data_IF_506149636532
#
_entry.id   IF_506149636532
#
_cell.length_a   1.000
_cell.length_b   1.000
_cell.length_c   1.000
_cell.angle_alpha   90.00
_cell.angle_beta   90.00
_cell.angle_gamma   90.00
#
_symmetry.space_group_name_H-M   'P 1'
#
loop_
_entity.id
_entity.type
_entity.pdbx_description
1 polymer ?
#
# COMPACT_ATOMS: atom_id res chain seq x y z
N UNK A 1 4.65 -8.46 21.14
CA UNK A 1 3.72 -8.28 20.02
C UNK A 1 4.59 -8.08 18.82
N UNK A 2 3.83 -8.73 18.00
CA UNK A 2 4.34 -8.72 16.26
C UNK A 2 3.56 -7.44 15.68
N UNK A 3 4.65 -6.94 15.05
CA UNK A 3 4.43 -5.81 13.69
C UNK A 3 4.23 -6.54 12.22
N UNK A 4 3.70 -7.02 11.70
CA UNK A 4 3.49 -7.63 10.26
C UNK A 4 4.38 -5.48 9.38
N UNK A 5 5.52 -5.91 8.47
CA UNK A 5 5.69 -4.77 8.35
C UNK A 5 5.42 -4.83 6.75
N UNK A 6 5.37 -5.83 6.49
CA UNK A 6 5.39 -6.43 5.11
C UNK A 6 3.63 -6.87 4.20
N UNK A 7 2.37 -6.57 4.84
CA UNK A 7 1.33 -7.22 4.10
C UNK A 7 0.45 -6.68 3.57
N UNK A 8 -0.11 -7.59 2.53
CA UNK A 8 -0.71 -7.07 1.51
C UNK A 8 -2.38 -7.45 1.13
N UNK A 9 -2.71 -6.79 0.81
CA UNK A 9 -4.44 -7.37 0.73
C UNK A 9 -4.64 -7.48 -1.08
N UNK A 10 -5.85 -7.88 -1.75
CA UNK A 10 -5.88 -7.88 -2.60
C UNK A 10 -5.68 -9.30 -3.59
N UNK A 11 -6.05 -9.63 -4.61
CA UNK A 11 -5.47 -10.58 -5.52
C UNK A 11 -4.32 -10.35 -6.50
N UNK A 12 -3.00 -11.37 -6.05
CA UNK A 12 -1.79 -11.20 -7.22
C UNK A 12 -2.52 -11.51 -8.71
N UNK A 13 -1.78 -10.76 -9.54
CA UNK A 13 -2.74 -10.78 -10.87
C UNK A 13 -2.30 -12.05 -11.70
N UNK A 14 -1.55 -12.65 -11.52
CA UNK A 14 -1.64 -13.82 -12.33
C UNK A 14 -1.74 -15.45 -11.43
N UNK A 15 -2.22 -15.52 -10.20
CA UNK A 15 -2.06 -16.77 -9.72
C UNK A 15 -3.41 -16.17 -8.47
N UNK A 16 -3.68 -17.23 -7.49
CA UNK A 16 -3.98 -17.11 -6.37
C UNK A 16 -2.96 -17.38 -5.57
N UNK A 17 -3.06 -16.81 -4.50
CA UNK A 17 -2.19 -16.98 -3.41
C UNK A 17 -2.91 -17.30 -2.16
N UNK A 18 -2.67 -18.30 -1.55
CA UNK A 18 -2.85 -18.59 0.47
C UNK A 18 -3.08 -17.36 0.58
N UNK A 19 -4.53 -17.49 1.49
CA UNK A 19 -5.04 -16.22 1.93
C UNK A 19 -5.11 -15.04 1.94
N UNK A 20 -5.59 -15.01 0.49
CA UNK A 20 -5.58 -13.87 -0.45
C UNK A 20 -6.86 -13.04 -0.15
N UNK A 21 -7.32 -13.45 0.82
CA UNK A 21 -8.72 -12.68 1.75
C UNK A 21 -8.06 -11.93 2.57
N UNK A 22 -9.40 -10.89 2.81
CA UNK A 22 -9.27 -9.93 4.13
C UNK A 22 -9.20 -11.24 5.15
N UNK A 23 -10.30 -11.35 5.26
CA UNK A 23 -10.55 -12.92 6.50
C UNK A 23 -9.90 -13.71 6.72
N UNK A 24 -9.14 -14.17 5.69
CA UNK A 24 -8.16 -15.21 5.79
C UNK A 24 -7.22 -14.72 6.27
N UNK A 25 -6.48 -13.52 5.89
CA UNK A 25 -5.37 -12.90 6.15
C UNK A 25 -5.40 -12.39 7.89
N UNK A 26 -6.84 -11.94 8.22
CA UNK A 26 -7.13 -11.82 9.64
C UNK A 26 -7.18 -12.93 11.14
N UNK A 27 -7.38 -14.13 10.07
CA UNK A 27 -7.45 -15.35 10.68
C UNK A 27 -6.40 -15.83 11.26
N UNK A 28 -4.98 -15.51 10.12
CA UNK A 28 -3.96 -15.93 9.85
C UNK A 28 -3.13 -14.92 10.96
N UNK A 29 -2.82 -13.73 10.92
CA UNK A 29 -2.98 -12.37 12.12
C UNK A 29 -2.99 -13.12 13.60
N UNK A 30 -4.17 -13.23 13.58
CA UNK A 30 -4.91 -13.56 14.65
C UNK A 30 -4.07 -15.00 15.80
N UNK A 31 -4.11 -16.00 14.35
CA UNK A 31 -3.54 -17.17 14.88
C UNK A 31 -1.91 -16.96 15.45
N UNK A 32 -0.91 -16.26 15.14
CA UNK A 32 0.09 -15.88 15.10
C UNK A 32 0.67 -14.84 16.21
N UNK A 33 -0.57 -14.03 16.54
CA UNK A 33 -0.58 -13.04 17.20
C UNK A 33 0.39 -11.51 16.77
N UNK A 34 0.08 -11.67 15.44
CA UNK A 34 -0.11 -9.92 14.91
C UNK A 34 -1.03 -9.05 15.30
N UNK A 35 -0.58 -8.10 15.97
CA UNK A 35 -1.54 -7.01 16.27
C UNK A 35 -1.71 -5.83 15.69
N UNK A 36 -0.46 -5.40 14.48
CA UNK A 36 -0.17 -4.28 13.26
C UNK A 36 0.48 -5.17 12.48
N UNK A 37 -0.44 -4.50 11.19
CA UNK A 37 0.11 -4.92 10.13
C UNK A 37 -0.19 -3.80 9.17
N UNK A 38 1.05 -3.05 8.35
CA UNK A 38 1.56 -2.16 7.56
C UNK A 38 0.64 -2.94 5.91
N UNK A 39 -0.37 -2.31 5.36
CA UNK A 39 -0.59 -3.63 4.70
C UNK A 39 -0.57 -2.17 3.29
N UNK A 40 -0.31 -2.75 2.50
CA UNK A 40 -0.01 -2.44 1.02
C UNK A 40 -1.31 -3.40 -0.29
N UNK A 41 -1.56 -2.97 -1.49
CA UNK A 41 -2.30 -4.03 -1.96
C UNK A 41 -1.63 -4.22 -3.15
N UNK A 42 -2.09 -5.67 -3.40
CA UNK A 42 -1.19 -5.82 -5.05
C UNK A 42 -1.46 -5.52 -6.28
N UNK A 43 -2.73 -4.75 -6.44
CA UNK A 43 -3.59 -4.41 -6.86
C UNK A 43 -2.35 -2.86 -7.63
N UNK A 44 -1.23 -1.99 -6.44
CA UNK A 44 -0.97 -0.95 -6.72
C UNK A 44 0.36 -1.54 -7.95
N UNK A 45 0.63 -2.93 -7.96
CA UNK A 45 1.54 -2.96 -8.91
C UNK A 45 1.45 -2.91 -10.35
N UNK A 46 0.41 -3.21 -10.39
CA UNK A 46 0.24 -3.21 -12.44
C UNK A 46 -1.17 -1.80 -12.72
N UNK A 47 -1.81 -1.90 -11.94
CA UNK A 47 -2.74 -0.70 -12.13
C UNK A 47 -2.01 0.65 -12.35
N UNK A 48 -2.69 1.38 -13.29
CA UNK A 48 -2.57 2.46 -13.60
C UNK A 48 -2.83 3.46 -12.73
N UNK A 49 -4.77 3.23 -12.68
CA UNK A 49 -5.49 4.14 -12.01
C UNK A 49 -4.79 3.50 -9.86
N UNK A 50 -3.37 4.29 -10.15
CA UNK A 50 -3.20 4.17 -8.35
C UNK A 50 -4.36 4.97 -7.26
N UNK A 51 -4.99 6.10 -7.88
CA UNK A 51 -6.12 6.70 -6.86
C UNK A 51 -7.06 5.85 -6.61
N UNK A 52 -7.70 4.82 -7.06
CA UNK A 52 -8.59 4.28 -7.09
C UNK A 52 -8.23 2.90 -6.58
N UNK A 53 -7.02 2.28 -6.52
CA UNK A 53 -5.90 1.39 -5.60
C UNK A 53 -6.40 1.90 -4.26
N UNK A 54 -5.85 2.58 -3.88
CA UNK A 54 -5.67 3.68 -2.79
C UNK A 54 -7.19 3.64 -1.98
N UNK A 55 -7.98 4.18 -2.61
CA UNK A 55 -9.15 4.34 -2.21
C UNK A 55 -9.98 2.78 -2.08
N UNK A 56 -9.85 1.84 -2.55
CA UNK A 56 -10.18 0.70 -2.20
C UNK A 56 -9.46 -0.33 -1.08
N UNK A 57 -8.12 0.20 -0.84
CA UNK A 57 -6.88 -0.33 -0.03
C UNK A 57 -7.66 0.39 1.15
N UNK A 58 -7.90 1.89 1.28
CA UNK A 58 -8.52 2.42 2.46
C UNK A 58 -10.15 2.13 3.17
N UNK A 59 -10.54 1.84 2.28
CA UNK A 59 -12.03 1.05 2.27
C UNK A 59 -12.24 -0.17 3.14
N UNK A 60 -10.84 -1.19 2.76
CA UNK A 60 -11.15 -2.40 2.78
C UNK A 60 -10.16 -2.47 4.57
N UNK A 61 -9.22 -1.61 4.88
CA UNK A 61 -9.07 -1.59 5.81
C UNK A 61 -9.96 -1.08 7.23
N UNK A 62 -10.62 -0.20 6.61
CA UNK A 62 -12.15 0.28 7.33
C UNK A 62 -12.82 -0.25 7.63
N UNK A 63 -13.31 -1.03 6.34
CA UNK A 63 -14.64 -2.62 6.71
C UNK A 63 -14.61 -3.71 7.67
N UNK A 64 -12.83 -3.56 7.59
CA UNK A 64 -12.56 -4.69 8.85
C UNK A 64 -11.56 -3.82 9.84
N UNK A 65 -12.09 -3.01 10.48
CA UNK A 65 -11.52 -1.95 11.55
C UNK A 65 -11.45 -2.38 12.67
N UNK A 66 -10.58 -3.57 13.21
CA UNK A 66 -10.04 -3.85 14.21
C UNK A 66 -8.82 -3.26 14.68
N UNK A 67 -8.20 -2.39 13.77
CA UNK A 67 -6.91 -1.45 14.20
C UNK A 67 -6.04 -2.36 13.65
N UNK A 68 -5.64 -3.49 13.24
CA UNK A 68 -4.52 -4.60 13.01
C UNK A 68 -3.85 -3.96 11.62
N UNK A 69 -5.33 -3.57 10.56
CA UNK A 69 -5.00 -3.02 9.26
C UNK A 69 -4.24 -1.77 9.05
N UNK A 70 -3.25 -1.30 8.83
CA UNK A 70 -2.59 0.00 8.76
C UNK A 70 -2.66 0.17 7.12
N UNK A 71 -3.57 0.90 6.57
CA UNK A 71 -3.18 1.34 5.33
C UNK A 71 -1.97 2.08 4.58
N UNK A 72 -0.74 1.52 3.72
CA UNK A 72 0.14 2.26 3.38
C UNK A 72 -0.18 2.05 1.94
N UNK A 73 -0.54 3.13 1.07
CA UNK A 73 -0.72 3.68 -0.61
C UNK A 73 0.21 3.42 -1.26
N UNK A 74 0.02 3.32 -2.47
CA UNK A 74 0.79 2.63 -3.37
C UNK A 74 1.22 3.63 -4.18
N UNK A 75 2.24 4.33 -4.51
CA UNK A 75 2.57 5.49 -5.98
C UNK A 75 3.66 4.89 -6.92
N UNK A 76 3.52 5.30 -7.87
CA UNK A 76 4.47 4.90 -9.29
C UNK A 76 4.75 6.17 -9.93
N UNK A 77 6.13 6.85 -9.79
CA UNK A 77 6.75 8.21 -10.10
C UNK A 77 6.75 8.25 -11.47
N UNK A 78 6.56 6.82 -12.25
CA UNK A 78 6.63 6.99 -13.36
C UNK A 78 5.30 7.37 -14.30
N UNK A 79 4.07 7.11 -13.61
CA UNK A 79 3.22 7.94 -14.22
C UNK A 79 2.46 9.24 -14.02
N UNK A 80 1.77 9.91 -15.07
CA UNK A 80 1.68 11.21 -14.42
C UNK A 80 0.66 11.47 -13.08
N UNK A 81 1.14 12.68 -12.69
CA UNK A 81 0.40 13.39 -11.80
C UNK A 81 0.34 11.94 -10.12
N UNK A 82 1.51 12.03 -10.39
CA UNK A 82 2.15 10.81 -9.42
C UNK A 82 1.77 11.74 -7.75
N UNK A 83 2.87 13.16 -7.64
CA UNK A 83 2.36 13.87 -6.79
C UNK A 83 1.07 13.66 -5.91
N UNK A 84 0.09 13.81 -6.72
CA UNK A 84 -1.50 13.71 -6.16
C UNK A 84 -1.49 12.71 -5.41
N UNK A 85 -1.00 11.46 -6.13
CA UNK A 85 -1.55 10.08 -5.15
C UNK A 85 -0.70 10.19 -3.96
N UNK A 86 0.85 10.58 -3.79
CA UNK A 86 1.64 11.04 -2.62
C UNK A 86 0.68 12.39 -1.73
N UNK A 87 -0.33 12.90 -2.25
CA UNK A 87 -0.83 14.32 -1.80
C UNK A 87 -2.02 13.38 -0.80
N UNK A 88 -3.33 12.68 -1.75
CA UNK A 88 -3.85 11.77 -1.40
C UNK A 88 -3.72 11.04 0.10
N UNK A 89 -2.54 10.20 -0.51
CA UNK A 89 -2.53 9.37 0.68
C UNK A 89 -2.36 9.85 1.95
N UNK A 90 -1.46 10.91 1.95
CA UNK A 90 -1.27 11.84 3.61
C UNK A 90 -2.48 12.52 3.50
N UNK A 91 -3.09 13.64 3.00
CA UNK A 91 -4.19 14.30 3.25
C UNK A 91 -5.45 13.84 3.11
N UNK A 92 -6.18 13.15 2.30
CA UNK A 92 -7.50 12.33 2.19
C UNK A 92 -7.77 11.53 3.07
N UNK A 93 -6.23 10.30 2.97
CA UNK A 93 -6.44 8.87 3.58
C UNK A 93 -5.80 8.92 4.74
N UNK A 94 -4.64 9.95 5.53
CA UNK A 94 -4.53 9.95 6.31
C UNK A 94 -3.58 8.66 6.45
N UNK A 95 -3.28 7.97 5.33
CA UNK A 95 -2.21 7.06 5.34
C UNK A 95 -0.47 7.52 6.37
N UNK A 96 -0.06 6.09 6.94
CA UNK A 96 1.54 6.84 7.49
C UNK A 96 2.51 6.23 6.79
N UNK A 97 2.34 5.80 5.68
CA UNK A 97 3.51 5.28 4.77
C UNK A 97 2.98 5.49 3.00
N UNK A 98 3.63 4.71 2.24
CA UNK A 98 3.44 4.53 0.79
C UNK A 98 4.48 3.47 0.80
N UNK A 99 4.19 2.39 -0.42
CA UNK A 99 4.68 1.25 -0.50
C UNK A 99 5.29 1.43 -2.16
N UNK A 100 6.25 0.97 -2.52
CA UNK A 100 6.77 1.36 -3.83
C UNK A 100 7.20 -0.30 -4.35
N UNK A 101 7.30 -0.07 -5.54
CA UNK A 101 7.14 -1.36 -6.39
C UNK A 101 8.35 -1.33 -7.53
N UNK A 102 9.60 -0.57 -7.33
CA UNK A 102 10.84 -0.15 -8.50
C UNK A 102 10.91 -1.06 -9.63
N UNK A 103 10.88 -2.46 -9.29
CA UNK A 103 11.31 -3.09 -10.52
C UNK A 103 9.99 -3.47 -11.36
N UNK A 104 8.73 -3.32 -11.33
CA UNK A 104 7.26 -3.73 -11.53
C UNK A 104 6.95 -2.30 -12.22
N UNK A 105 7.50 -0.89 -11.49
CA UNK A 105 7.41 -0.02 -12.03
C UNK A 105 8.18 0.81 -13.20
N UNK A 106 9.25 -0.33 -13.06
CA UNK A 106 10.65 0.44 -14.25
C UNK A 106 11.19 1.53 -14.18
N UNK A 107 11.68 1.83 -13.00
CA UNK A 107 12.31 3.01 -12.19
C UNK A 107 13.58 1.90 -11.21
N UNK A 108 14.68 3.15 -11.13
CA UNK A 108 15.72 2.48 -9.91
C UNK A 108 16.06 3.58 -9.07
N UNK A 109 16.38 3.26 -7.95
CA UNK A 109 16.91 3.92 -6.39
C UNK A 109 17.78 5.17 -6.63
N UNK A 110 18.03 5.06 -7.83
CA UNK A 110 19.03 6.14 -8.43
C UNK A 110 18.24 7.20 -9.28
N UNK A 111 17.42 7.03 -9.49
CA UNK A 111 16.36 8.20 -10.58
C UNK A 111 15.77 9.10 -10.27
N UNK A 112 15.91 10.19 -10.67
CA UNK A 112 15.55 11.60 -10.38
C UNK A 112 14.11 11.40 -10.22
N UNK A 113 13.35 10.30 -10.91
CA UNK A 113 11.93 10.29 -9.87
C UNK A 113 11.60 9.96 -8.90
N UNK A 114 12.69 9.14 -8.40
CA UNK A 114 12.33 8.37 -7.08
C UNK A 114 12.97 9.47 -5.70
N UNK A 115 14.19 10.13 -6.14
CA UNK A 115 14.01 10.97 -5.59
C UNK A 115 13.39 12.39 -5.35
N UNK A 116 12.62 12.66 -6.40
CA UNK A 116 11.56 13.91 -6.36
C UNK A 116 10.48 12.96 -5.68
N UNK A 117 10.18 11.79 -5.39
CA UNK A 117 9.42 11.23 -4.86
C UNK A 117 9.38 11.44 -3.31
N UNK A 118 11.01 11.05 -3.17
CA UNK A 118 11.14 10.96 -1.12
C UNK A 118 10.73 12.32 -0.78
N UNK A 119 10.94 13.08 -1.61
CA UNK A 119 11.06 14.81 -0.82
C UNK A 119 9.91 15.26 -1.49
N UNK A 120 9.10 14.64 -2.48
CA UNK A 120 7.45 14.85 -1.65
C UNK A 120 6.70 14.12 -0.52
N UNK A 121 6.62 12.38 -0.69
CA UNK A 121 6.75 12.02 0.72
C UNK A 121 6.94 12.80 1.70
N UNK A 122 8.60 13.01 2.42
CA UNK A 122 8.88 13.88 3.27
C UNK A 122 8.29 15.39 3.78
N UNK A 123 7.76 16.25 2.70
CA UNK A 123 7.21 17.63 2.71
C UNK A 123 5.67 16.68 3.00
N UNK A 124 5.09 15.53 3.02
CA UNK A 124 3.35 15.45 3.23
C UNK A 124 3.31 14.95 4.59
N UNK A 125 3.77 15.04 5.64
CA UNK A 125 4.54 14.63 7.04
C UNK A 125 2.64 14.53 7.66
#
# INVERSE_FOLDING_TARGET
>A
MFIDTNAYIGQWPFRRTPDDTVDALLAKFSHYGVQQAWTGSYEGILHKDIAAVNERLVEACRQHDNGILIPFGSVNPVLPQWEKDVQRCAEAHGMKGIRLHPNYHGYTLDDARFKALLEQAAAAK
#
